data_IF_770758738666
#
_entry.id   IF_770758738666
#
_cell.length_a   1.000
_cell.length_b   1.000
_cell.length_c   1.000
_cell.angle_alpha   90.00
_cell.angle_beta   90.00
_cell.angle_gamma   90.00
#
_symmetry.space_group_name_H-M   'P 1'
#
loop_
_entity.id
_entity.type
_entity.pdbx_description
1 polymer ?
#
# COMPACT_ATOMS: atom_id res chain seq x y z
N UNK A 1 11.95 27.34 12.77
CA UNK A 1 12.27 26.27 13.74
C UNK A 1 12.91 25.36 12.77
N UNK A 2 14.03 25.14 12.12
CA UNK A 2 14.37 23.93 11.35
C UNK A 2 13.84 22.51 12.03
N UNK A 3 13.36 21.98 11.27
CA UNK A 3 12.65 20.20 12.00
C UNK A 3 14.26 19.66 11.40
N UNK A 4 14.87 19.57 12.67
CA UNK A 4 16.23 18.98 12.77
C UNK A 4 15.72 17.23 12.54
N UNK A 5 15.82 16.39 11.51
CA UNK A 5 15.52 15.24 11.12
C UNK A 5 16.14 14.13 12.02
N UNK A 6 16.92 14.40 13.27
CA UNK A 6 17.81 13.25 13.86
C UNK A 6 17.37 12.07 14.33
N UNK A 7 16.08 12.28 14.00
CA UNK A 7 15.33 10.90 13.99
C UNK A 7 15.37 9.81 12.81
N UNK A 8 15.89 10.22 11.94
CA UNK A 8 16.16 8.93 10.39
C UNK A 8 17.24 8.62 10.84
N UNK A 9 18.35 9.02 11.57
CA UNK A 9 19.60 8.39 12.13
C UNK A 9 18.84 6.57 12.62
N UNK A 10 18.08 6.92 13.79
CA UNK A 10 17.54 6.01 14.34
C UNK A 10 16.65 4.93 13.21
N UNK A 11 16.27 5.59 11.98
CA UNK A 11 15.39 4.88 11.14
C UNK A 11 16.28 3.83 10.23
N UNK A 12 17.26 4.50 10.05
CA UNK A 12 18.34 3.41 9.57
C UNK A 12 18.78 1.90 10.38
N UNK A 13 19.14 2.33 11.48
CA UNK A 13 19.62 1.41 12.36
C UNK A 13 18.61 0.38 12.80
N UNK A 14 17.01 0.52 12.13
CA UNK A 14 16.04 -0.25 12.81
C UNK A 14 16.03 -0.96 11.89
N UNK A 15 16.37 -0.78 9.90
CA UNK A 15 15.55 -1.27 9.01
C UNK A 15 17.30 -1.74 8.28
N UNK A 16 18.23 -1.80 8.64
CA UNK A 16 19.39 -1.53 7.79
C UNK A 16 19.46 -1.12 6.25
N UNK A 17 18.17 -0.47 5.97
CA UNK A 17 17.89 0.29 5.08
C UNK A 17 18.10 1.86 4.77
N UNK A 18 18.77 1.85 3.66
CA UNK A 18 19.01 3.40 3.15
C UNK A 18 18.25 4.79 3.07
N UNK A 19 17.02 4.16 3.21
CA UNK A 19 16.19 4.66 2.91
C UNK A 19 15.19 4.86 4.52
N UNK A 20 15.49 6.12 5.33
CA UNK A 20 14.46 6.48 6.44
C UNK A 20 13.25 6.42 6.12
N UNK A 21 12.92 7.42 5.18
CA UNK A 21 11.54 7.77 4.42
C UNK A 21 10.34 6.85 4.38
N UNK A 22 11.52 5.50 3.24
CA UNK A 22 10.30 4.56 3.21
C UNK A 22 10.18 3.98 4.22
N UNK A 23 11.41 3.45 5.58
CA UNK A 23 10.88 2.92 6.19
C UNK A 23 10.22 3.23 7.42
N UNK A 24 10.12 4.54 7.12
CA UNK A 24 8.59 5.49 8.44
C UNK A 24 7.78 5.62 7.64
N UNK A 25 7.71 5.97 6.59
CA UNK A 25 6.35 5.39 5.67
C UNK A 25 5.61 4.18 5.86
N UNK A 26 6.26 2.70 5.45
CA UNK A 26 5.70 1.42 5.70
C UNK A 26 5.61 1.56 7.26
N UNK A 27 6.07 1.86 8.26
CA UNK A 27 5.53 1.79 9.58
C UNK A 27 4.88 2.62 10.14
N UNK A 28 4.31 3.82 9.35
CA UNK A 28 3.00 4.64 10.01
C UNK A 28 1.78 3.84 8.78
N UNK A 29 2.22 3.09 7.94
CA UNK A 29 0.91 2.84 6.78
C UNK A 29 0.60 1.41 7.49
N UNK A 30 1.02 0.87 7.60
CA UNK A 30 0.94 -0.83 8.48
C UNK A 30 1.70 -0.49 9.77
N UNK A 31 1.51 -0.43 10.48
CA UNK A 31 2.43 -0.90 11.98
C UNK A 31 2.07 -1.66 12.46
N UNK A 32 3.86 -2.59 12.81
CA UNK A 32 3.93 -4.56 13.09
C UNK A 32 3.48 -4.86 11.92
N UNK A 33 2.98 -4.75 10.59
CA UNK A 33 3.31 -6.09 9.22
C UNK A 33 4.58 -6.90 8.94
N UNK A 34 5.28 -6.43 9.47
CA UNK A 34 6.74 -7.44 9.28
C UNK A 34 6.47 -8.50 10.65
N UNK A 35 5.51 -8.33 11.92
CA UNK A 35 5.12 -9.06 12.81
C UNK A 35 4.01 -9.75 12.82
N UNK A 36 3.17 -9.49 11.63
CA UNK A 36 1.65 -9.55 11.42
C UNK A 36 0.53 -9.05 11.99
N UNK A 37 1.40 -7.79 12.58
CA UNK A 37 0.54 -7.31 13.26
C UNK A 37 -0.62 -6.45 12.51
N UNK A 38 -1.83 -6.50 13.03
CA UNK A 38 -3.04 -6.16 11.96
C UNK A 38 -3.71 -4.57 12.65
N UNK A 39 -2.52 -3.76 12.84
CA UNK A 39 -2.76 -2.48 13.67
C UNK A 39 -2.94 -1.79 12.07
N UNK A 40 -4.66 -0.71 12.64
CA UNK A 40 -4.98 0.48 11.57
C UNK A 40 -3.94 1.60 11.47
N UNK A 41 -3.72 2.26 9.76
CA UNK A 41 -3.29 2.94 9.35
C UNK A 41 -2.97 4.49 10.58
N UNK A 42 -1.83 5.01 10.79
CA UNK A 42 -1.29 6.42 11.16
C UNK A 42 -1.43 7.39 10.39
N UNK A 43 -1.52 7.28 8.71
CA UNK A 43 -1.70 8.16 8.03
C UNK A 43 -3.52 8.27 7.78
N UNK A 44 -3.72 9.40 7.36
CA UNK A 44 -4.67 9.37 6.93
C UNK A 44 -4.74 10.18 5.40
N UNK A 45 -5.42 9.30 4.55
CA UNK A 45 -5.43 9.42 2.92
C UNK A 45 -6.35 10.71 2.54
N UNK A 46 -5.97 11.78 1.91
CA UNK A 46 -6.90 12.86 1.50
C UNK A 46 -6.58 13.30 0.17
N UNK A 47 -7.74 12.93 -0.84
CA UNK A 47 -7.64 13.50 -1.94
C UNK A 47 -7.97 15.00 -2.12
N UNK A 48 -7.19 16.28 -2.94
CA UNK A 48 -7.14 17.03 -3.35
C UNK A 48 -7.15 17.22 -4.73
N UNK A 49 -8.71 17.76 -4.97
CA UNK A 49 -8.90 17.78 -6.62
C UNK A 49 -7.57 18.62 -6.77
N UNK A 50 -6.82 20.01 -6.67
CA UNK A 50 -6.28 20.78 -6.96
C UNK A 50 -4.75 19.97 -7.46
N UNK A 51 -4.70 19.19 -6.40
CA UNK A 51 -3.33 18.42 -6.94
C UNK A 51 -3.35 16.82 -8.01
N UNK A 52 -4.83 17.12 -8.58
CA UNK A 52 -4.86 15.64 -9.33
C UNK A 52 -3.88 15.96 -10.62
N UNK A 53 -3.00 14.86 -11.12
CA UNK A 53 -2.43 14.93 -12.42
C UNK A 53 -3.84 14.27 -13.20
N UNK A 54 -4.02 14.84 -14.52
CA UNK A 54 -4.62 13.94 -15.27
C UNK A 54 -3.76 13.60 -16.52
N UNK A 55 -4.92 12.10 -16.54
CA UNK A 55 -4.24 10.51 -17.05
C UNK A 55 -5.56 9.90 -17.98
N UNK A 56 -4.78 9.76 -19.06
CA UNK A 56 -5.96 8.79 -20.03
C UNK A 56 -5.79 7.62 -19.77
N UNK A 57 -6.62 6.45 -19.41
CA UNK A 57 -6.36 5.04 -19.49
C UNK A 57 -6.65 4.49 -21.29
N UNK A 58 -5.86 3.85 -22.06
CA UNK A 58 -5.81 3.48 -23.08
C UNK A 58 -6.17 1.62 -23.33
N UNK A 59 -7.27 1.36 -23.29
CA UNK A 59 -7.00 -0.04 -23.33
C UNK A 59 -8.72 -0.85 -23.56
N UNK A 60 -8.34 -1.80 -24.50
CA UNK A 60 -9.92 -2.18 -24.18
C UNK A 60 -10.60 -2.81 -23.20
N UNK A 61 -10.06 -2.90 -22.16
CA UNK A 61 -10.62 -3.36 -20.75
C UNK A 61 -10.98 -2.13 -19.97
N UNK A 62 -11.88 -2.58 -18.42
CA UNK A 62 -11.91 -1.45 -17.44
C UNK A 62 -10.92 -1.40 -17.07
N UNK A 63 -10.97 0.12 -16.53
CA UNK A 63 -10.15 0.74 -15.48
C UNK A 63 -9.81 0.18 -14.52
N UNK A 64 -8.11 -0.16 -14.27
CA UNK A 64 -7.62 -0.91 -12.81
C UNK A 64 -7.51 -2.39 -13.26
N UNK A 65 -7.27 -3.08 -12.62
CA UNK A 65 -6.60 -4.30 -12.77
C UNK A 65 -4.56 -4.80 -13.53
N UNK A 66 -4.99 -5.82 -13.94
CA UNK A 66 -3.58 -5.92 -14.55
C UNK A 66 -3.76 -5.67 -16.34
N UNK A 67 -2.51 -5.10 -16.82
CA UNK A 67 -2.82 -5.09 -18.18
C UNK A 67 -1.98 -6.20 -19.23
N UNK A 68 -1.86 -7.56 -18.54
CA UNK A 68 -1.22 -8.82 -18.90
C UNK A 68 -1.97 -9.49 -19.17
N UNK A 69 -1.85 -10.47 -19.96
CA UNK A 69 -2.93 -11.37 -20.35
C UNK A 69 -2.07 -12.57 -19.95
N UNK A 70 -2.50 -13.00 -18.43
CA UNK A 70 -2.21 -14.35 -17.83
C UNK A 70 -3.42 -15.71 -18.37
N UNK A 71 -2.57 -16.93 -18.25
CA UNK A 71 -2.77 -17.86 -18.28
C UNK A 71 -4.08 -17.94 -17.60
N UNK A 72 -5.26 -18.47 -17.86
CA UNK A 72 -6.25 -19.10 -16.61
C UNK A 72 -5.84 -20.43 -15.56
N UNK A 73 -4.69 -20.64 -15.66
CA UNK A 73 -4.01 -21.57 -14.58
C UNK A 73 -3.18 -20.87 -13.53
N UNK A 74 -2.72 -19.54 -14.22
CA UNK A 74 -2.01 -18.73 -13.12
C UNK A 74 -2.71 -18.11 -12.08
N UNK A 75 -2.27 -18.69 -11.30
CA UNK A 75 -2.52 -17.83 -9.73
C UNK A 75 -1.70 -16.92 -8.73
N UNK A 76 -2.01 -16.12 -8.75
CA UNK A 76 -1.08 -15.14 -8.17
C UNK A 76 -1.55 -15.09 -6.52
N UNK A 77 0.02 -15.53 -5.84
CA UNK A 77 -0.28 -15.63 -4.28
C UNK A 77 0.02 -14.58 -4.06
N UNK A 78 -0.65 -13.95 -2.92
CA UNK A 78 -0.52 -12.77 -2.42
C UNK A 78 -1.36 -12.50 -1.37
N UNK A 79 -0.94 -12.47 0.17
CA UNK A 79 -1.48 -12.53 1.57
C UNK A 79 -3.07 -11.12 0.99
N UNK A 80 -3.98 -10.87 0.86
CA UNK A 80 -4.91 -10.28 0.90
C UNK A 80 -4.61 -8.74 1.53
N UNK A 81 -4.01 -8.54 2.62
CA UNK A 81 -3.29 -7.67 3.37
C UNK A 81 -2.24 -6.75 2.61
N UNK A 82 -1.41 -7.66 1.52
CA UNK A 82 -0.40 -6.99 0.62
C UNK A 82 -1.35 -6.53 -0.72
N UNK A 83 -2.35 -6.48 -1.15
CA UNK A 83 -3.11 -5.96 -1.98
C UNK A 83 -3.77 -4.38 -1.40
N UNK A 84 -3.65 -4.51 -0.51
CA UNK A 84 -4.14 -2.82 0.43
C UNK A 84 -3.48 -1.78 -0.60
N UNK A 85 -4.25 -1.00 -1.09
CA UNK A 85 -3.86 0.37 -1.72
C UNK A 85 -3.72 1.30 -0.35
N UNK A 86 -2.54 2.69 -0.91
CA UNK A 86 -2.54 3.19 0.53
C UNK A 86 -4.11 4.23 0.97
N UNK A 87 -4.88 4.03 1.96
CA UNK A 87 -5.97 4.39 2.42
C UNK A 87 -7.53 3.50 2.01
N UNK A 88 -7.09 2.69 0.73
CA UNK A 88 -8.15 1.81 0.87
C UNK A 88 -8.00 0.58 0.98
N UNK A 89 -8.27 -0.47 1.74
CA UNK A 89 -8.29 -1.92 1.80
C UNK A 89 -9.07 -3.16 1.15
N UNK A 90 -8.20 -4.05 0.69
CA UNK A 90 -8.91 -4.85 -0.45
C UNK A 90 -10.38 -5.40 0.15
N UNK A 91 -9.77 -5.70 1.57
CA UNK A 91 -11.48 -6.22 2.08
C UNK A 91 -12.86 -4.99 2.69
N UNK A 92 -12.28 -4.01 2.39
CA UNK A 92 -13.31 -2.50 2.11
C UNK A 92 -13.81 -3.02 0.23
N UNK A 93 -12.79 -2.90 -0.64
CA UNK A 93 -13.13 -3.49 -1.88
C UNK A 93 -14.30 -4.49 -2.08
N UNK A 94 -14.03 -5.70 -1.07
CA UNK A 94 -14.59 -6.81 -1.22
C UNK A 94 -16.26 -6.77 -0.47
N UNK A 95 -16.39 -5.32 0.55
CA UNK A 95 -17.34 -5.80 1.44
C UNK A 95 -17.23 -6.19 2.29
N UNK A 96 -16.54 -7.08 2.70
CA UNK A 96 -16.47 -8.49 3.91
C UNK A 96 -16.32 -9.74 2.69
N UNK A 97 -16.45 -9.95 1.43
CA UNK A 97 -16.19 -11.01 1.01
C UNK A 97 -14.77 -11.68 0.75
N UNK A 98 -14.75 -12.73 1.37
CA UNK A 98 -13.45 -13.49 1.07
C UNK A 98 -12.99 -13.43 0.04
N UNK A 99 -11.77 -13.34 -0.26
CA UNK A 99 -10.94 -13.26 -1.64
C UNK A 99 -11.03 -14.96 -2.15
N UNK A 100 -10.87 -16.04 -1.28
CA UNK A 100 -10.72 -17.17 -1.27
C UNK A 100 -12.09 -17.61 -0.20
N UNK A 101 -12.73 -18.46 -0.97
CA UNK A 101 -13.83 -18.76 -0.21
C UNK A 101 -12.89 -20.31 0.47
N UNK A 102 -13.08 -20.37 1.96
CA UNK A 102 -13.10 -21.41 2.62
C UNK A 102 -13.89 -23.07 2.51
#
# INVERSE_FOLDING_TARGET
MPYNLKWCESLESLGGSTRPLSVLYDSLVRPGADLGAQIPSRLVWQSDPSRHISHLVLGETSVGGSWNTYDPEMLAVSYASWLDLPGFSISDWLQGTPLIPR
#
